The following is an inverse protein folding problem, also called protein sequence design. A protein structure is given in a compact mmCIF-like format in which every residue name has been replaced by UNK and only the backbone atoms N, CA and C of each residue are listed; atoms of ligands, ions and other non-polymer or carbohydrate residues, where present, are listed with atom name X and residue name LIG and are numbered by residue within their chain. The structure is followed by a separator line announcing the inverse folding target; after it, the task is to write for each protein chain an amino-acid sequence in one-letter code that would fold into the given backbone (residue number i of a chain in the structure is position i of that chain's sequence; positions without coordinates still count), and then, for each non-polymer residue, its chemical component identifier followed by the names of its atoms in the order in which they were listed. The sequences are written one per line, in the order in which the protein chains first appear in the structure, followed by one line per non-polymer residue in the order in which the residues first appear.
data_IF_366050709384
#
_entry.id   IF_366050709384
#
_cell.length_a   1.000
_cell.length_b   1.000
_cell.length_c   1.000
_cell.angle_alpha   90.00
_cell.angle_beta   90.00
_cell.angle_gamma   90.00
#
_symmetry.space_group_name_H-M   'P 1'
#
loop_
_entity.id
_entity.type
_entity.pdbx_description
1 polymer ?
#
# COMPACT_ATOMS: atom_id res chain seq x y z
N UNK A 1 -24.51 -16.89 33.04
CA UNK A 1 -22.78 -15.63 33.09
C UNK A 1 -21.87 -16.94 33.67
N UNK A 2 -21.27 -18.18 33.05
CA UNK A 2 -20.01 -18.30 32.59
C UNK A 2 -19.85 -19.26 31.34
N UNK A 3 -21.33 -19.22 30.54
CA UNK A 3 -21.05 -19.61 29.15
C UNK A 3 -20.10 -18.26 28.02
N UNK A 4 -20.86 -17.49 28.39
CA UNK A 4 -20.27 -16.02 28.16
C UNK A 4 -18.61 -15.86 28.02
N UNK A 5 -18.56 -15.95 29.34
CA UNK A 5 -16.78 -15.73 29.47
C UNK A 5 -15.84 -16.97 29.01
N UNK A 6 -16.04 -18.17 28.60
CA UNK A 6 -15.69 -19.00 28.62
C UNK A 6 -15.53 -19.01 26.63
N UNK A 7 -16.65 -18.25 26.12
CA UNK A 7 -16.90 -18.25 24.36
C UNK A 7 -15.69 -16.77 24.01
N UNK A 8 -15.78 -15.89 25.11
CA UNK A 8 -15.00 -14.36 24.65
C UNK A 8 -14.04 -14.99 24.65
N UNK A 9 -13.15 -16.01 26.05
CA UNK A 9 -11.96 -16.10 25.56
C UNK A 9 -11.52 -17.30 24.59
N UNK A 10 -12.28 -18.03 24.16
CA UNK A 10 -11.61 -18.98 23.32
C UNK A 10 -11.76 -18.01 21.81
N UNK A 11 -12.87 -16.96 21.68
CA UNK A 11 -12.45 -15.88 20.41
C UNK A 11 -11.41 -14.93 20.37
N UNK A 12 -10.96 -14.44 21.71
CA UNK A 12 -9.94 -13.34 21.97
C UNK A 12 -8.23 -13.97 21.57
N UNK A 13 -8.41 -15.82 21.97
CA UNK A 13 -7.31 -16.74 21.47
C UNK A 13 -7.40 -16.94 20.22
N UNK A 14 -8.69 -16.90 19.45
CA UNK A 14 -8.17 -17.00 17.72
C UNK A 14 -8.08 -15.84 17.01
N UNK A 15 -8.34 -14.55 17.37
CA UNK A 15 -8.54 -13.47 17.07
C UNK A 15 -6.69 -13.29 17.15
N UNK A 16 -6.44 -13.26 18.28
CA UNK A 16 -4.74 -12.52 18.72
C UNK A 16 -3.96 -13.49 18.56
N UNK A 17 -3.75 -14.84 17.82
CA UNK A 17 -2.89 -15.63 17.41
C UNK A 17 -3.17 -15.93 15.72
N UNK A 18 -3.86 -14.95 15.44
CA UNK A 18 -3.51 -14.53 13.70
C UNK A 18 -2.29 -14.18 13.26
N UNK A 19 -1.72 -15.02 12.11
CA UNK A 19 -0.72 -14.33 11.49
C UNK A 19 -1.14 -13.97 10.14
N UNK A 20 -1.06 -12.82 9.83
CA UNK A 20 -1.43 -12.29 8.12
C UNK A 20 -0.68 -12.83 6.97
N UNK A 21 -1.05 -13.19 6.22
CA UNK A 21 -0.72 -13.69 5.03
C UNK A 21 0.22 -12.78 3.78
N UNK A 22 0.02 -11.46 4.57
CA UNK A 22 0.73 -10.18 3.81
C UNK A 22 1.65 -9.79 4.31
N UNK A 23 2.82 -9.41 3.80
CA UNK A 23 4.15 -9.00 3.94
C UNK A 23 5.17 -10.07 3.69
N UNK A 24 6.21 -10.00 4.74
CA UNK A 24 7.42 -11.01 4.23
C UNK A 24 7.74 -12.10 5.29
N UNK A 25 8.50 -12.53 5.84
CA UNK A 25 9.61 -13.06 6.57
C UNK A 25 11.14 -12.50 6.17
N UNK A 26 11.02 -12.10 5.33
CA UNK A 26 12.66 -11.30 4.85
C UNK A 26 12.89 -10.19 6.03
N UNK A 27 14.53 -10.74 6.53
CA UNK A 27 15.25 -9.86 7.29
C UNK A 27 16.20 -8.48 6.57
N UNK A 28 16.01 -7.69 6.32
CA UNK A 28 17.23 -6.57 5.86
C UNK A 28 17.86 -6.21 6.83
N UNK A 29 19.60 -6.63 6.00
CA UNK A 29 20.45 -5.89 6.44
C UNK A 29 20.96 -4.35 6.60
N UNK A 30 20.96 -3.66 7.17
CA UNK A 30 21.05 -2.12 6.87
C UNK A 30 22.49 -1.42 7.31
N UNK A 31 23.26 -1.06 6.22
CA UNK A 31 24.81 -0.41 6.70
C UNK A 31 24.54 1.14 6.52
N UNK A 32 24.56 1.91 7.75
CA UNK A 32 24.04 3.54 7.52
C UNK A 32 25.48 4.29 7.24
N UNK A 33 25.35 4.99 6.12
CA UNK A 33 26.29 5.61 5.55
C UNK A 33 27.11 6.42 6.37
N UNK A 34 28.76 6.49 6.78
CA UNK A 34 29.69 7.83 7.53
C UNK A 34 30.81 8.06 6.93
N UNK A 35 31.25 9.01 7.17
CA UNK A 35 30.24 10.26 7.48
C UNK A 35 29.36 11.08 6.77
N UNK A 36 28.85 11.78 7.57
CA UNK A 36 27.42 12.33 6.74
C UNK A 36 28.51 14.09 6.28
N UNK A 37 27.89 14.76 5.27
CA UNK A 37 28.50 15.59 5.01
C UNK A 37 27.07 16.97 4.22
N UNK A 38 27.06 18.10 4.07
CA UNK A 38 26.33 19.26 4.05
C UNK A 38 25.87 19.06 2.08
N UNK A 39 25.98 18.39 1.77
CA UNK A 39 25.79 17.29 0.40
C UNK A 39 24.06 17.90 0.49
N UNK A 40 24.30 16.86 -1.10
CA UNK A 40 22.47 16.91 -1.59
C UNK A 40 22.40 15.78 -1.80
N UNK A 41 23.00 15.05 -2.08
CA UNK A 41 22.96 13.95 -2.52
C UNK A 41 24.06 12.60 -2.13
N UNK A 42 24.00 12.64 -0.99
CA UNK A 42 25.01 11.64 0.07
C UNK A 42 24.09 10.34 0.05
N UNK A 43 24.93 9.36 -0.08
CA UNK A 43 24.52 8.02 0.63
C UNK A 43 23.95 8.00 1.82
N UNK A 44 22.66 7.33 2.29
CA UNK A 44 22.31 7.37 3.81
C UNK A 44 22.34 5.68 4.34
N UNK A 45 21.82 5.57 3.34
CA UNK A 45 21.94 3.68 3.95
C UNK A 45 22.50 2.86 2.37
N UNK A 46 23.09 1.67 3.11
CA UNK A 46 23.59 0.39 2.28
C UNK A 46 22.24 -0.76 2.68
N UNK A 47 21.40 -0.84 1.42
CA UNK A 47 20.28 -2.32 2.20
C UNK A 47 20.69 -3.28 1.22
N UNK A 48 20.32 -4.66 2.11
CA UNK A 48 20.66 -5.51 1.11
C UNK A 48 19.82 -7.17 2.29
N UNK A 49 19.24 -8.17 1.90
CA UNK A 49 18.17 -8.99 2.49
C UNK A 49 19.43 -10.15 2.60
N UNK A 50 18.88 -10.81 4.69
CA UNK A 50 19.77 -11.94 4.40
C UNK A 50 19.67 -13.03 3.53
N UNK A 51 20.27 -13.98 3.79
CA UNK A 51 20.92 -15.05 3.06
C UNK A 51 19.11 -16.00 2.88
N UNK A 52 18.58 -16.33 1.89
CA UNK A 52 17.67 -17.33 1.85
C UNK A 52 15.88 -16.30 1.89
N UNK A 53 16.37 -15.00 1.66
CA UNK A 53 14.95 -14.06 1.25
C UNK A 53 14.31 -14.40 0.04
N UNK A 54 13.32 -13.48 -0.05
CA UNK A 54 12.28 -13.91 -1.68
C UNK A 54 12.73 -12.30 -2.19
N UNK A 55 12.32 -12.34 -3.34
CA UNK A 55 12.43 -11.25 -3.65
C UNK A 55 11.22 -10.40 -3.70
N UNK A 56 10.69 -8.94 -3.55
CA UNK A 56 9.52 -8.37 -2.80
C UNK A 56 9.59 -7.10 -4.17
N UNK A 57 8.32 -7.27 -4.91
CA UNK A 57 7.69 -6.26 -5.74
C UNK A 57 8.07 -4.68 -5.03
N UNK A 58 8.17 -4.00 -6.05
CA UNK A 58 8.55 -2.39 -5.73
C UNK A 58 7.02 -1.95 -5.88
N UNK A 59 6.19 -2.13 -6.20
CA UNK A 59 4.42 -1.52 -6.05
C UNK A 59 4.39 -1.87 -4.82
N UNK A 60 4.45 -2.67 -3.88
CA UNK A 60 4.34 -3.42 -2.58
C UNK A 60 5.03 -2.63 -1.47
N UNK A 61 6.10 -2.44 -1.98
CA UNK A 61 7.32 -2.07 -0.72
C UNK A 61 6.96 -0.48 -0.50
N UNK A 62 6.90 -0.50 0.66
CA UNK A 62 7.52 1.41 1.44
C UNK A 62 8.57 1.70 1.96
N UNK A 63 9.43 2.01 1.57
CA UNK A 63 10.62 2.80 2.35
C UNK A 63 10.72 4.16 2.77
N UNK A 64 10.72 4.42 4.16
CA UNK A 64 11.44 5.58 4.49
C UNK A 64 12.36 5.54 5.50
N UNK A 65 13.16 6.88 5.65
CA UNK A 65 14.52 7.14 5.99
C UNK A 65 13.70 8.43 7.35
N UNK A 66 13.93 7.97 8.47
CA UNK A 66 13.54 9.00 10.09
C UNK A 66 15.10 9.59 10.00
N UNK A 67 15.30 11.11 9.63
CA UNK A 67 16.45 11.80 10.81
C UNK A 67 15.83 12.82 11.37
N UNK A 68 16.59 12.50 12.94
CA UNK A 68 15.90 12.80 13.78
C UNK A 68 14.12 12.73 14.43
N UNK A 69 13.34 13.57 13.77
CA UNK A 69 12.17 13.51 14.19
C UNK A 69 11.30 13.60 12.73
N UNK A 70 12.40 13.97 11.37
CA UNK A 70 11.38 14.11 10.07
C UNK A 70 11.63 12.69 9.46
N UNK A 71 10.28 12.04 9.20
CA UNK A 71 10.56 10.93 8.27
C UNK A 71 10.15 11.14 6.73
N UNK A 72 11.20 11.01 5.98
CA UNK A 72 11.44 10.74 4.58
C UNK A 72 11.02 9.99 3.64
N UNK A 73 10.25 10.12 2.72
CA UNK A 73 9.78 8.17 1.81
C UNK A 73 11.10 8.28 0.97
N UNK A 74 11.48 7.09 0.46
CA UNK A 74 12.49 6.73 -0.17
C UNK A 74 11.74 6.09 -1.45
N UNK A 75 11.83 6.10 -2.87
CA UNK A 75 11.40 6.12 -3.61
C UNK A 75 12.51 6.26 -5.23
N UNK A 76 12.01 5.29 -6.35
CA UNK A 76 12.59 5.73 -7.48
C UNK A 76 12.99 7.02 -7.81
N UNK A 77 11.84 7.88 -7.60
CA UNK A 77 11.38 9.34 -8.23
C UNK A 77 10.24 10.27 -7.28
N UNK A 78 9.37 9.75 -7.04
CA UNK A 78 8.24 10.27 -6.19
C UNK A 78 7.72 9.87 -4.71
N UNK A 79 7.45 10.58 -3.98
CA UNK A 79 6.79 10.17 -2.79
C UNK A 79 5.72 10.78 -2.49
N UNK A 80 4.96 9.97 -1.68
CA UNK A 80 3.45 10.20 -1.14
C UNK A 80 3.57 11.89 -0.01
N UNK A 81 2.83 12.93 0.06
CA UNK A 81 2.44 13.97 0.59
C UNK A 81 1.50 13.19 1.80
N UNK A 82 2.53 13.24 3.04
CA UNK A 82 1.61 13.13 4.61
C UNK A 82 -0.04 12.87 4.83
N UNK A 83 -0.67 12.14 4.30
CA UNK A 83 -1.89 12.34 4.52
C UNK A 83 -2.71 13.11 5.90
N UNK A 84 -3.67 14.53 6.02
CA UNK A 84 -4.20 14.97 7.29
C UNK A 84 -4.14 13.71 8.10
N UNK A 85 -4.20 14.45 9.56
CA UNK A 85 -4.83 13.66 10.65
C UNK A 85 -6.15 13.36 10.58
N UNK A 86 -6.47 11.96 10.33
CA UNK A 86 -7.82 11.48 10.22
C UNK A 86 -8.51 12.01 8.87
N UNK A 87 -7.63 12.20 7.96
CA UNK A 87 -8.15 11.95 6.67
C UNK A 87 -8.79 10.70 6.53
N UNK A 88 -10.51 10.51 5.84
CA UNK A 88 -10.93 9.41 5.54
C UNK A 88 -10.25 8.14 4.04
N UNK A 89 -9.64 8.79 3.71
CA UNK A 89 -9.11 8.56 2.27
C UNK A 89 -7.29 8.72 2.38
N UNK A 90 -6.85 7.55 2.45
CA UNK A 90 -5.25 7.51 2.71
C UNK A 90 -4.11 6.83 1.62
N UNK A 91 -3.78 7.42 0.33
CA UNK A 91 -3.34 6.93 -0.37
C UNK A 91 -1.45 7.19 -0.16
N UNK A 92 -1.28 5.69 -0.15
CA UNK A 92 0.47 5.96 -0.32
C UNK A 92 1.27 5.42 -1.65
N UNK A 93 1.76 6.08 -2.19
CA UNK A 93 2.54 5.59 -3.34
C UNK A 93 3.66 4.71 -2.66
N UNK A 94 3.82 3.63 -3.24
CA UNK A 94 4.92 2.86 -3.32
C UNK A 94 6.15 3.13 -4.01
N UNK A 95 7.26 2.35 -3.72
CA UNK A 95 8.56 2.65 -4.02
C UNK A 95 8.80 2.78 -6.05
N UNK A 96 8.02 2.03 -6.43
CA UNK A 96 7.74 1.75 -8.13
C UNK A 96 7.19 3.29 -8.71
N UNK A 97 6.73 4.19 -8.19
CA UNK A 97 6.23 5.33 -8.22
C UNK A 97 5.48 5.68 -9.05
N UNK A 98 4.25 4.50 -9.43
CA UNK A 98 3.21 4.40 -9.84
C UNK A 98 2.23 3.52 -9.15
N UNK A 99 2.16 2.66 -8.18
CA UNK A 99 1.20 1.93 -7.40
C UNK A 99 1.12 2.97 -5.96
N UNK A 100 -0.66 3.23 -5.97
CA UNK A 100 -1.11 3.34 -4.57
C UNK A 100 -1.44 2.39 -3.43
N UNK A 101 -1.13 2.36 -2.90
CA UNK A 101 -2.01 1.19 -1.50
C UNK A 101 -2.76 2.65 -0.64
N UNK A 102 -3.85 2.37 -0.65
CA UNK A 102 -4.79 3.13 0.19
C UNK A 102 -5.63 2.92 0.51
N UNK A 103 -5.68 3.35 1.99
CA UNK A 103 -6.69 2.76 3.17
C UNK A 103 -7.71 3.81 3.04
N UNK A 104 -8.90 2.87 3.43
CA UNK A 104 -9.98 3.79 3.70
C UNK A 104 -10.94 3.72 4.81
N UNK A 105 -11.12 4.72 5.66
CA UNK A 105 -11.94 4.51 7.00
C UNK A 105 -13.20 4.27 6.81
N UNK A 106 -13.89 3.31 6.66
CA UNK A 106 -15.20 2.95 6.60
C UNK A 106 -15.98 2.44 8.00
N UNK A 107 -15.38 2.83 9.14
CA UNK A 107 -16.26 2.73 10.35
C UNK A 107 -17.43 3.76 10.59
N UNK A 108 -17.95 4.36 9.72
CA UNK A 108 -19.03 5.11 10.17
C UNK A 108 -20.23 4.15 9.51
N UNK A 109 -21.32 3.73 10.72
CA UNK A 109 -22.43 2.54 9.88
C UNK A 109 -23.84 3.11 9.61
N UNK A 110 -23.94 4.65 9.63
CA UNK A 110 -25.38 4.80 9.19
C UNK A 110 -24.88 5.86 7.69
N UNK A 111 -23.00 6.22 7.41
CA UNK A 111 -22.83 7.01 6.22
C UNK A 111 -21.96 6.18 5.28
N UNK A 112 -21.99 6.33 4.27
CA UNK A 112 -20.59 5.67 2.69
C UNK A 112 -19.11 6.70 3.41
N UNK A 113 -18.08 6.51 3.19
CA UNK A 113 -17.23 7.03 2.97
C UNK A 113 -16.78 6.84 1.20
N UNK A 114 -17.25 8.36 0.42
CA UNK A 114 -16.69 8.44 -1.02
C UNK A 114 -15.47 8.70 -1.47
N UNK A 115 -15.09 7.69 -2.24
CA UNK A 115 -13.99 7.38 -2.91
C UNK A 115 -14.22 7.71 -4.44
N UNK A 116 -13.24 8.74 -5.42
CA UNK A 116 -13.08 8.61 -6.49
C UNK A 116 -11.63 8.11 -6.47
N UNK A 117 -11.52 7.07 -7.57
CA UNK A 117 -10.33 6.16 -7.73
C UNK A 117 -9.76 6.72 -8.84
N UNK A 118 -9.55 7.46 -9.23
CA UNK A 118 -8.70 8.40 -10.24
C UNK A 118 -7.77 9.46 -9.85
N UNK A 119 -8.53 9.91 -8.93
CA UNK A 119 -7.82 11.30 -7.69
C UNK A 119 -7.40 10.75 -6.29
N UNK A 120 -7.84 9.57 -6.13
CA UNK A 120 -7.59 8.85 -5.27
C UNK A 120 -8.13 9.88 -3.65
N UNK A 121 -8.77 10.60 -4.23
CA UNK A 121 -9.57 11.74 -3.15
C UNK A 121 -10.68 11.30 -2.80
N UNK A 122 -11.62 12.51 -1.56
CA UNK A 122 -12.83 12.44 -0.95
C UNK A 122 -13.79 12.52 -2.39
N UNK A 123 -14.79 11.33 -2.51
CA UNK A 123 -15.98 11.88 -3.63
C UNK A 123 -17.13 12.66 -2.80
N UNK A 124 -18.29 12.91 -3.03
CA UNK A 124 -19.24 12.53 -3.07
C UNK A 124 -20.21 11.64 -3.13
N UNK A 125 -21.79 12.24 -2.54
CA UNK A 125 -22.90 10.91 -3.33
C UNK A 125 -22.82 11.15 -4.83
N UNK A 126 -23.26 12.46 -5.83
CA UNK A 126 -23.14 12.80 -6.82
C UNK A 126 -21.54 12.26 -7.85
N UNK A 127 -20.84 12.13 -6.96
CA UNK A 127 -19.20 12.34 -7.66
C UNK A 127 -17.94 11.30 -6.68
N UNK A 128 -18.39 10.02 -7.36
CA UNK A 128 -17.40 8.94 -6.19
C UNK A 128 -17.52 7.58 -7.37
N UNK A 129 -16.15 6.94 -7.19
CA UNK A 129 -16.22 5.89 -8.15
C UNK A 129 -16.75 4.53 -7.54
N UNK A 130 -16.54 4.87 -5.92
CA UNK A 130 -16.66 3.36 -5.23
C UNK A 130 -16.79 4.02 -3.56
N UNK A 131 -17.83 3.59 -3.24
CA UNK A 131 -18.29 4.06 -1.95
C UNK A 131 -18.28 2.80 -0.68
N UNK A 132 -17.77 3.05 0.77
CA UNK A 132 -17.51 2.14 1.90
C UNK A 132 -17.99 2.43 3.03
N UNK A 133 -18.48 1.50 3.46
CA UNK A 133 -19.41 1.24 4.60
C UNK A 133 -18.84 0.25 5.07
N UNK A 134 -18.90 -0.18 6.23
CA UNK A 134 -17.87 -1.30 6.78
C UNK A 134 -17.11 -2.42 6.04
N UNK A 135 -18.01 -3.63 5.67
CA UNK A 135 -17.71 -4.57 4.14
C UNK A 135 -18.48 -4.17 3.01
N UNK A 136 -19.42 -3.40 3.72
CA UNK A 136 -20.66 -3.10 2.07
C UNK A 136 -19.39 -1.83 1.39
N UNK A 137 -18.74 -1.99 -0.31
CA UNK A 137 -18.63 -1.88 -1.01
C UNK A 137 -19.28 -1.56 -1.98
N UNK A 138 -19.95 -0.42 -2.69
CA UNK A 138 -20.38 -0.01 -4.13
C UNK A 138 -19.92 0.64 -5.04
N UNK A 139 -19.98 -0.18 -6.21
CA UNK A 139 -19.36 1.21 -7.36
C UNK A 139 -20.50 1.91 -7.87
N UNK A 140 -20.14 3.30 -8.85
CA UNK A 140 -21.16 3.92 -8.97
C UNK A 140 -21.79 3.44 -10.00
N UNK A 141 -22.97 4.07 -10.58
CA UNK A 141 -23.51 3.84 -11.78
C UNK A 141 -23.05 3.45 -13.47
N UNK A 142 -21.95 4.31 -13.46
CA UNK A 142 -21.64 4.66 -15.00
C UNK A 142 -20.28 3.73 -14.86
N UNK A 143 -20.11 2.80 -13.73
CA UNK A 143 -18.35 2.24 -13.91
C UNK A 143 -18.63 1.27 -14.47
N UNK A 144 -17.66 0.36 -15.28
CA UNK A 144 -17.42 -0.63 -15.53
C UNK A 144 -16.65 -1.57 -14.78
N UNK A 145 -16.62 -3.18 -14.88
CA UNK A 145 -15.93 -3.91 -14.00
C UNK A 145 -15.32 -5.00 -14.24
N UNK A 146 -14.16 -6.05 -14.07
CA UNK A 146 -14.51 -7.45 -13.82
C UNK A 146 -13.67 -7.77 -12.89
N UNK A 147 -13.66 -9.30 -12.16
CA UNK A 147 -12.57 -9.58 -11.88
C UNK A 147 -11.88 -10.55 -12.16
N UNK A 148 -10.62 -10.44 -12.09
CA UNK A 148 -9.57 -11.50 -12.41
C UNK A 148 -9.42 -12.03 -11.23
N UNK A 149 -9.80 -13.67 -11.11
CA UNK A 149 -9.69 -14.83 -10.15
C UNK A 149 -8.03 -15.10 -10.25
N UNK A 150 -7.38 -15.41 -8.77
CA UNK A 150 -6.22 -15.69 -8.98
C UNK A 150 -5.20 -15.05 -9.58
N UNK A 151 -5.02 -13.75 -9.39
CA UNK A 151 -3.66 -12.93 -10.17
C UNK A 151 -3.31 -11.98 -8.91
N UNK A 152 -2.02 -11.85 -9.52
CA UNK A 152 -1.48 -10.27 -8.88
C UNK A 152 -1.12 -9.32 -9.42
N UNK A 153 -1.65 -7.85 -8.42
CA UNK A 153 -2.18 -6.88 -9.69
C UNK A 153 -0.75 -6.64 -10.58
N UNK A 154 0.39 -6.91 -10.50
CA UNK A 154 1.36 -6.79 -11.81
C UNK A 154 1.18 -7.78 -12.87
N UNK A 155 0.66 -8.79 -12.81
CA UNK A 155 0.33 -10.06 -13.66
C UNK A 155 -0.76 -9.44 -14.78
N UNK A 156 -1.69 -8.46 -13.94
CA UNK A 156 -2.71 -7.64 -14.91
C UNK A 156 -2.53 -6.66 -16.09
N UNK A 157 -1.98 -7.32 -16.65
CA UNK A 157 -1.59 -6.31 -17.74
C UNK A 157 -2.66 -5.53 -18.89
N UNK A 158 -3.77 -6.59 -19.15
CA UNK A 158 -4.69 -6.49 -20.16
C UNK A 158 -6.01 -6.97 -19.70
N UNK A 159 -7.19 -6.26 -20.11
CA UNK A 159 -8.24 -7.24 -19.89
C UNK A 159 -9.25 -7.10 -21.09
N UNK A 160 -10.31 -8.06 -21.43
CA UNK A 160 -11.03 -8.20 -22.17
C UNK A 160 -12.55 -7.48 -22.29
N UNK A 161 -12.27 -6.47 -22.58
CA UNK A 161 -13.66 -5.14 -22.39
C UNK A 161 -15.10 -5.70 -22.57
N UNK A 162 -14.74 -6.79 -23.15
CA UNK A 162 -16.32 -7.49 -23.47
C UNK A 162 -16.86 -8.05 -22.61
N UNK A 163 -16.09 -8.84 -21.43
CA UNK A 163 -16.01 -9.52 -20.75
C UNK A 163 -16.26 -8.30 -18.83
N UNK A 164 -16.71 -6.99 -19.38
CA UNK A 164 -17.01 -5.81 -18.27
C UNK A 164 -18.42 -6.14 -18.22
N UNK A 165 -18.48 -6.11 -16.72
CA UNK A 165 -20.29 -5.96 -16.06
C UNK A 165 -20.28 -4.52 -15.97
N UNK A 166 -21.71 -4.19 -15.86
CA UNK A 166 -22.24 -3.06 -15.85
C UNK A 166 -22.96 -2.86 -14.64
N UNK A 167 -23.07 -4.09 -14.32
CA UNK A 167 -23.72 -4.09 -12.98
C UNK A 167 -22.93 -3.71 -11.28
N UNK A 168 -23.86 -2.59 -11.49
CA UNK A 168 -23.28 -1.90 -10.09
C UNK A 168 -24.58 -1.77 -8.73
N UNK A 169 -25.37 -1.90 -8.59
CA UNK A 169 -26.56 -2.17 -7.94
C UNK A 169 -25.90 -2.81 -7.05
N UNK A 170 -25.68 -3.66 -7.36
CA UNK A 170 -24.81 -5.15 -5.82
C UNK A 170 -24.00 -4.18 -5.48
N UNK A 171 -23.95 -5.10 -3.91
CA UNK A 171 -22.22 -4.95 -3.43
C UNK A 171 -20.83 -5.86 -3.76
N UNK A 172 -20.23 -5.28 -3.88
CA UNK A 172 -18.94 -5.92 -4.75
C UNK A 172 -18.67 -6.95 -3.73
N UNK A 173 -18.73 -7.90 -4.50
CA UNK A 173 -17.86 -9.25 -3.39
C UNK A 173 -16.29 -9.58 -3.53
N UNK A 174 -16.00 -8.74 -2.59
CA UNK A 174 -14.76 -8.37 -2.86
C UNK A 174 -13.64 -9.24 -1.11
N UNK A 175 -14.64 -10.08 -0.73
CA UNK A 175 -13.95 -11.04 0.71
C UNK A 175 -14.83 -12.34 0.67
N UNK A 176 -14.12 -12.90 1.75
CA UNK A 176 -14.98 -14.67 2.42
C UNK A 176 -14.30 -13.91 4.01
N UNK A 177 -15.65 -14.60 4.10
CA UNK A 177 -15.25 -14.77 6.17
C UNK A 177 -15.02 -15.67 6.51
N UNK A 178 -13.62 -16.07 7.07
CA UNK A 178 -13.07 -16.79 7.35
C UNK A 178 -13.78 -17.06 9.08
N UNK A 179 -14.68 -18.34 9.34
CA UNK A 179 -15.48 -18.11 10.43
C UNK A 179 -14.44 -19.26 11.75
N UNK A 180 -13.22 -19.95 10.99
CA UNK A 180 -12.57 -20.37 12.13
C UNK A 180 -11.53 -19.08 13.05
N UNK A 181 -10.78 -18.15 12.46
CA UNK A 181 -10.07 -17.18 12.75
C UNK A 181 -11.46 -15.93 12.85
N UNK A 182 -12.31 -15.81 12.11
CA UNK A 182 -13.27 -14.62 12.57
C UNK A 182 -12.85 -13.78 11.59
N UNK A 183 -12.00 -13.69 10.59
CA UNK A 183 -11.76 -12.56 9.69
C UNK A 183 -12.36 -12.31 8.59
N UNK A 184 -12.26 -10.90 8.25
CA UNK A 184 -13.15 -10.56 6.87
C UNK A 184 -11.67 -10.63 5.72
N UNK A 185 -11.54 -12.18 4.61
CA UNK A 185 -10.10 -12.00 4.17
C UNK A 185 -10.69 -11.63 3.03
N UNK A 186 -9.99 -10.17 2.25
CA UNK A 186 -10.44 -10.39 0.58
C UNK A 186 -10.43 -11.30 -0.09
N UNK A 187 -10.73 -11.71 -1.05
CA UNK A 187 -10.96 -12.94 -2.54
C UNK A 187 -9.69 -12.56 -3.06
N UNK A 188 -8.72 -13.84 -3.50
CA UNK A 188 -7.62 -13.82 -4.12
C UNK A 188 -7.85 -12.80 -5.44
N UNK A 189 -7.51 -11.89 -6.11
CA UNK A 189 -7.77 -11.40 -6.96
C UNK A 189 -7.51 -9.97 -7.58
N UNK A 190 -8.03 -9.91 -8.87
CA UNK A 190 -7.91 -8.25 -8.89
C UNK A 190 -9.07 -8.17 -9.72
N UNK A 191 -9.41 -6.79 -9.16
CA UNK A 191 -10.90 -6.05 -9.75
C UNK A 191 -9.92 -4.60 -11.06
N UNK A 192 -11.32 -5.14 -12.02
CA UNK A 192 -10.15 -3.84 -13.39
C UNK A 192 -11.47 -3.27 -13.86
N UNK A 193 -11.36 -1.99 -13.11
CA UNK A 193 -12.29 -0.77 -12.61
C UNK A 193 -12.50 0.41 -14.07
N UNK A 194 -13.00 0.53 -14.73
CA UNK A 194 -13.71 1.00 -16.21
C UNK A 194 -14.23 2.79 -15.26
N UNK A 195 -13.42 3.63 -15.65
CA UNK A 195 -13.83 5.52 -15.38
C UNK A 195 -13.38 5.97 -16.60
N UNK A 196 -14.54 6.87 -17.18
CA UNK A 196 -14.31 8.06 -18.20
C UNK A 196 -13.21 7.18 -18.92
N UNK A 197 -13.80 6.28 -19.46
CA UNK A 197 -12.58 5.09 -20.74
C UNK A 197 -10.73 5.01 -19.84
N UNK A 198 -10.73 5.12 -18.63
CA UNK A 198 -9.23 5.10 -18.11
C UNK A 198 -9.78 3.59 -17.53
N UNK A 199 -9.01 2.36 -17.19
CA UNK A 199 -8.92 1.20 -16.66
C UNK A 199 -7.88 1.14 -15.68
N UNK A 200 -8.84 1.22 -14.23
CA UNK A 200 -7.71 1.15 -13.13
C UNK A 200 -7.37 -0.78 -12.91
N UNK A 201 -6.65 -0.93 -12.01
CA UNK A 201 -6.22 -2.51 -11.66
C UNK A 201 -6.25 -2.11 -9.99
N UNK A 202 -7.18 -3.00 -9.28
CA UNK A 202 -7.32 -2.89 -7.82
C UNK A 202 -7.02 -4.14 -7.24
N UNK A 203 -6.23 -4.79 -6.12
CA UNK A 203 -6.40 -5.86 -5.58
C UNK A 203 -6.57 -5.14 -4.16
N UNK A 204 -7.48 -5.53 -3.70
CA UNK A 204 -7.40 -5.53 -2.02
C UNK A 204 -6.66 -6.57 -1.20
N UNK A 205 -6.40 -6.09 0.11
CA UNK A 205 -5.05 -6.27 0.69
C UNK A 205 -5.56 -6.37 2.20
N UNK A 206 -6.47 -5.88 2.82
CA UNK A 206 -7.01 -5.82 4.13
C UNK A 206 -8.52 -5.07 4.69
N UNK A 207 -9.07 -5.82 5.65
CA UNK A 207 -9.70 -4.95 6.21
C UNK A 207 -9.73 -4.20 7.30
N UNK A 208 -8.46 -4.53 7.97
CA UNK A 208 -8.15 -4.00 9.44
C UNK A 208 -6.60 -3.24 8.80
N UNK A 209 -6.52 -2.26 10.02
CA UNK A 209 -5.61 -1.19 9.79
C UNK A 209 -4.26 -1.91 10.36
N UNK A 210 -3.05 -1.03 10.84
CA UNK A 210 -2.21 -1.41 11.71
C UNK A 210 -2.28 -2.07 12.96
N UNK A 211 -3.22 -1.33 13.52
CA UNK A 211 -3.45 -1.80 15.12
C UNK A 211 -4.49 -2.74 15.05
N UNK A 212 -4.74 -3.45 13.86
CA UNK A 212 -5.74 -4.77 13.57
C UNK A 212 -7.23 -4.06 14.09
N UNK A 213 -7.55 -2.75 14.10
CA UNK A 213 -9.13 -2.50 14.02
C UNK A 213 -9.49 -2.48 12.87
N UNK A 214 -10.76 -3.49 12.63
CA UNK A 214 -11.84 -3.47 11.46
C UNK A 214 -12.31 -2.50 10.72
N UNK A 215 -12.62 -2.54 9.75
CA UNK A 215 -13.58 -0.95 9.00
C UNK A 215 -12.32 -0.21 8.53
N UNK A 216 -11.14 -0.67 7.71
CA UNK A 216 -10.23 0.04 6.91
C UNK A 216 -10.09 -0.92 5.80
N UNK A 217 -10.61 -0.84 4.92
CA UNK A 217 -10.78 -1.54 3.90
C UNK A 217 -9.36 -0.96 3.52
N UNK A 218 -8.56 -1.58 2.88
CA UNK A 218 -7.15 -1.65 1.95
C UNK A 218 -6.85 -2.00 0.65
N UNK A 219 -6.38 -1.66 -0.12
CA UNK A 219 -5.99 -1.88 -1.34
C UNK A 219 -4.82 -1.51 -2.08
N UNK A 220 -4.06 -2.08 -3.40
CA UNK A 220 -3.33 -1.20 -4.23
C UNK A 220 -4.23 -1.26 -5.62
N UNK A 221 -3.63 -0.14 -6.09
CA UNK A 221 -4.56 0.46 -7.17
C UNK A 221 -3.45 1.40 -8.26
N UNK A 222 -3.39 0.91 -9.60
CA UNK A 222 -2.52 1.57 -10.08
C UNK A 222 -3.61 1.79 -11.40
N UNK A 223 -2.85 2.39 -12.57
CA UNK A 223 -3.82 2.19 -14.15
C UNK A 223 -2.91 1.18 -14.79
N UNK A 224 -4.23 0.26 -15.53
CA UNK A 224 -4.08 -0.72 -15.64
C UNK A 224 -2.78 -1.12 -17.26
N UNK A 225 -2.89 0.33 -17.57
CA UNK A 225 -1.98 0.40 -18.66
C UNK A 225 -1.38 1.83 -18.54
N UNK A 226 0.05 1.94 -19.11
CA UNK A 226 1.05 3.31 -18.88
C UNK A 226 0.35 4.45 -18.90
N UNK A 227 -1.64 4.75 -18.95
CA UNK A 227 -1.93 5.78 -19.05
C UNK A 227 -1.94 6.45 -17.83
N UNK A 228 -1.93 8.08 -18.20
CA UNK A 228 -1.69 9.07 -16.90
C UNK A 228 -3.19 8.34 -15.82
N UNK A 229 -2.54 7.93 -14.92
CA UNK A 229 -3.39 8.07 -13.51
C UNK A 229 -3.40 9.43 -12.41
N UNK A 230 -4.36 10.18 -12.82
CA UNK A 230 -4.51 11.64 -12.49
C UNK A 230 -3.94 11.72 -10.86
N UNK A 231 -3.86 10.86 -10.49
CA UNK A 231 -3.32 11.08 -8.60
C UNK A 231 -1.78 11.00 -8.61
N UNK A 232 -1.53 10.76 -9.85
CA UNK A 232 -0.15 10.79 -9.89
C UNK A 232 0.49 12.43 -10.08
N UNK A 233 -0.41 13.29 -10.67
CA UNK A 233 -0.17 14.39 -10.90
C UNK A 233 -0.38 15.15 -10.19
N UNK A 234 -1.54 14.93 -9.10
CA UNK A 234 -2.18 15.88 -8.04
C UNK A 234 -0.88 16.37 -6.91
N UNK A 235 -0.42 17.19 -7.01
CA UNK A 235 0.41 18.06 -6.11
C UNK A 235 0.25 17.75 -4.75
N UNK A 236 -0.99 17.77 -4.22
CA UNK A 236 -1.38 17.18 -2.68
C UNK A 236 -0.92 16.05 -2.20
N UNK A 237 -1.17 14.81 -3.41
CA UNK A 237 -1.09 13.44 -3.19
C UNK A 237 0.81 12.93 -3.04
N UNK A 238 1.17 13.63 -4.29
CA UNK A 238 2.35 13.08 -4.72
C UNK A 238 3.48 14.72 -4.98
N UNK A 239 4.65 14.34 -4.39
CA UNK A 239 5.98 15.25 -4.65
C UNK A 239 7.18 14.24 -4.88
N UNK A 240 8.13 15.53 -5.40
CA UNK A 240 9.58 14.48 -5.70
C UNK A 240 10.16 14.04 -4.39
N UNK A 241 10.27 12.83 -4.44
CA UNK A 241 11.22 12.47 -2.98
C UNK A 241 12.41 12.71 -2.91
N UNK A 242 12.64 13.10 -1.44
CA UNK A 242 14.47 13.63 -1.68
C UNK A 242 15.25 12.37 -0.84
N UNK A 243 14.84 11.51 -0.95
CA UNK A 243 15.57 10.24 -0.75
C UNK A 243 15.31 8.93 -1.88
N UNK A 244 16.11 9.35 -2.76
CA UNK A 244 16.18 8.17 -4.01
C UNK A 244 16.33 6.69 -3.78
N UNK A 245 15.66 5.42 -4.16
CA UNK A 245 16.60 4.14 -4.34
C UNK A 245 17.43 4.11 -5.29
N UNK A 246 18.24 3.52 -5.56
CA UNK A 246 19.15 2.97 -6.80
C UNK A 246 19.42 1.62 -6.67
N UNK A 247 18.62 1.13 -7.60
CA UNK A 247 18.76 0.02 -7.47
C UNK A 247 19.90 -0.76 -8.54
N UNK A 248 20.21 -1.89 -9.13
CA UNK A 248 20.97 -2.60 -10.18
C UNK A 248 20.32 -2.37 -11.47
N UNK A 249 18.87 -2.99 -11.32
CA UNK A 249 18.04 -3.03 -12.74
C UNK A 249 17.24 -2.36 -12.40
N UNK A 250 17.40 -1.00 -13.25
CA UNK A 250 16.15 0.18 -13.03
C UNK A 250 14.76 -0.64 -14.23
N UNK A 251 14.62 -1.61 -14.96
CA UNK A 251 14.01 -2.18 -15.39
C UNK A 251 13.23 -3.28 -14.70
N UNK A 252 13.55 -3.43 -13.20
CA UNK A 252 12.95 -4.62 -12.79
C UNK A 252 12.15 -4.10 -11.86
N UNK A 253 10.63 -4.80 -12.19
CA UNK A 253 9.97 -4.62 -11.33
C UNK A 253 9.65 -5.06 -9.76
N UNK A 254 10.86 -5.79 -8.95
CA UNK A 254 11.21 -6.24 -8.34
C UNK A 254 12.72 -5.86 -7.75
N UNK A 255 12.13 -5.85 -6.21
CA UNK A 255 13.88 -5.89 -5.81
C UNK A 255 14.04 -7.37 -5.13
N UNK A 256 15.26 -7.76 -6.54
CA UNK A 256 15.90 -8.97 -6.23
C UNK A 256 16.43 -9.51 -4.84
N UNK A 257 16.11 -11.10 -4.31
CA UNK A 257 16.65 -11.42 -3.63
C UNK A 257 18.45 -11.31 -3.01
N UNK A 258 18.99 -11.43 -3.96
CA UNK A 258 20.33 -11.44 -4.26
C UNK A 258 20.95 -9.43 -4.28
N UNK A 259 20.13 -8.87 -4.24
CA UNK A 259 20.37 -7.46 -4.85
C UNK A 259 20.41 -6.28 -3.48
N UNK A 260 21.94 -5.73 -3.26
CA UNK A 260 22.04 -4.56 -2.50
C UNK A 260 21.64 -3.39 -3.37
N UNK A 261 20.58 -2.43 -2.47
CA UNK A 261 19.73 -1.10 -3.09
C UNK A 261 21.07 -0.47 -2.01
N UNK A 262 21.12 1.14 -2.60
CA UNK A 262 21.32 2.45 -1.89
C UNK A 262 20.61 3.54 -1.55
N UNK A 263 20.25 3.91 -0.66
CA UNK A 263 19.35 4.65 -0.77
C UNK A 263 20.21 6.35 -0.52
N UNK A 264 20.18 6.90 -1.24
CA UNK A 264 20.34 8.28 -1.17
C UNK A 264 20.04 9.57 -1.11
N UNK A 265 20.78 10.73 -0.90
CA UNK A 265 19.44 12.04 -0.97
C UNK A 265 19.70 12.60 -2.29
N UNK A 266 18.64 13.93 -2.61
CA UNK A 266 18.15 13.93 -3.61
C UNK A 266 17.53 15.36 -3.45
N UNK A 267 18.02 16.38 -4.02
CA UNK A 267 18.47 17.54 -3.84
C UNK A 267 18.01 18.58 -2.46
N UNK A 268 17.96 17.78 -1.40
CA UNK A 268 18.02 18.24 0.02
C UNK A 268 18.97 17.48 1.16
N UNK A 269 19.73 18.08 1.48
CA UNK A 269 20.46 17.80 2.61
C UNK A 269 19.40 17.43 3.87
N UNK A 270 19.86 15.97 4.08
CA UNK A 270 18.50 15.12 4.99
C UNK A 270 19.42 15.16 5.85
N UNK A 271 20.66 14.84 6.01
CA UNK A 271 21.97 14.65 6.89
C UNK A 271 23.28 15.33 6.95
N UNK A 272 23.00 16.11 7.86
CA UNK A 272 24.93 17.34 7.67
C UNK A 272 25.36 16.54 8.70
N UNK A 273 25.20 16.02 9.68
CA UNK A 273 26.08 15.72 11.13
C UNK A 273 25.58 13.86 11.21
N UNK A 274 25.34 13.89 13.21
CA UNK A 274 25.94 12.88 13.72
C UNK A 274 24.38 12.68 13.90
N UNK A 275 23.17 12.96 13.36
CA UNK A 275 21.88 12.95 13.38
C UNK A 275 21.63 11.34 13.46
N UNK A 276 20.82 10.82 14.47
CA UNK A 276 20.01 9.40 14.35
C UNK A 276 19.36 9.03 13.02
N UNK A 277 19.50 7.91 12.21
CA UNK A 277 18.92 7.46 11.08
C UNK A 277 18.40 6.70 11.79
N UNK A 278 17.03 5.95 11.38
CA UNK A 278 16.29 4.96 11.56
C UNK A 278 15.63 4.59 10.13
N UNK A 279 15.70 3.38 9.90
CA UNK A 279 14.97 3.05 8.88
C UNK A 279 13.67 2.52 8.84
N UNK A 280 12.00 2.27 8.49
CA UNK A 280 11.31 2.11 8.26
C UNK A 280 11.05 1.21 6.67
N UNK A 281 11.07 0.01 6.81
CA UNK A 281 9.98 -0.47 5.59
C UNK A 281 9.19 -1.38 5.85
N UNK A 282 8.46 -1.22 4.78
CA UNK A 282 6.96 -1.76 4.86
C UNK A 282 6.73 -2.80 3.50
N UNK A 283 6.60 -4.26 3.62
CA UNK A 283 5.88 -4.73 2.78
C UNK A 283 4.46 -5.23 2.49
N UNK A 284 3.66 -4.74 1.28
CA UNK A 284 2.18 -5.05 1.35
C UNK A 284 1.47 -4.55 2.78
N UNK A 285 1.82 -3.62 3.25
CA UNK A 285 1.79 -2.36 4.55
C UNK A 285 1.37 -3.24 5.96
N UNK A 286 2.65 -4.47 6.19
CA UNK A 286 3.48 -4.83 7.06
C UNK A 286 5.15 -4.56 7.31
N UNK A 287 4.88 -4.16 8.52
CA UNK A 287 6.52 -3.85 8.99
C UNK A 287 8.05 -5.43 8.66
N UNK A 288 8.45 -4.59 7.73
CA UNK A 288 9.80 -5.50 7.68
C UNK A 288 10.85 -5.79 8.78
N UNK A 289 11.47 -6.54 8.79
CA UNK A 289 12.66 -7.37 10.24
C UNK A 289 13.68 -6.66 9.56
N UNK A 290 14.10 -5.82 10.49
CA UNK A 290 15.71 -4.92 10.04
C UNK A 290 16.38 -5.09 11.31
N UNK A 291 18.32 -4.98 10.94
CA UNK A 291 19.29 -5.95 11.58
C UNK A 291 20.03 -4.77 10.75
N UNK A 292 20.67 -3.96 12.01
CA UNK A 292 21.61 -2.65 11.93
C UNK A 292 23.09 -3.55 11.67
N UNK A 293 23.67 -2.91 10.43
CA UNK A 293 25.17 -3.86 10.83
C UNK A 293 25.73 -2.67 10.96
N UNK A 294 27.17 -3.41 11.95
CA UNK A 294 27.64 -1.95 11.81
C UNK A 294 29.15 -1.77 11.51
#
# INVERSE_FOLDING_TARGET
MFVVLIGAGFWISLVVNYESDLGTDNVLSVGYSTPSSDGVNDALATLEFEDGAESLLWASLELAITVDATTYACGFASQSVPSEEGALVRPRLGADGLTFTTEVDATDEERFTHLNIATLGLGNESAHTMRFSKTDIFLAEDVRWLFVENAGLADVTSVDASQASNNTADRLEWYDYDLAVHRVNPKDGVYVIEVEEVWYKLKFMSYYNNEDESRYPTFQIAALDATLFPALQDSSLVAPSPCLIIAGDEDSVEWAADETITLVENELDLRSGSEHMELIVRYEGQEVKIVETS
#
